data_IF_826727570908
#
_entry.id   IF_826727570908
#
_cell.length_a   1.000
_cell.length_b   1.000
_cell.length_c   1.000
_cell.angle_alpha   90.00
_cell.angle_beta   90.00
_cell.angle_gamma   90.00
#
_symmetry.space_group_name_H-M   'P 1'
#
loop_
_entity.id
_entity.type
_entity.pdbx_description
1 polymer ?
#
# COMPACT_ATOMS: atom_id res chain seq x y z
N UNK A 1 -11.30 -5.17 -5.57
CA UNK A 1 -10.69 -4.50 -4.04
C UNK A 1 -9.85 -5.16 -3.04
N UNK A 2 -9.17 -4.19 -2.17
CA UNK A 2 -8.07 -4.47 -1.64
C UNK A 2 -8.57 -5.82 -0.96
N UNK A 3 -7.70 -7.43 -0.39
CA UNK A 3 -8.05 -8.32 0.57
C UNK A 3 -7.82 -7.50 1.81
N UNK A 4 -8.38 -7.63 2.61
CA UNK A 4 -8.40 -7.41 4.33
C UNK A 4 -6.93 -7.42 4.75
N UNK A 5 -6.32 -8.36 4.39
CA UNK A 5 -4.85 -8.56 5.05
C UNK A 5 -3.60 -8.30 4.71
N UNK A 6 -3.67 -7.36 4.09
CA UNK A 6 -2.63 -6.16 3.32
C UNK A 6 -2.67 -4.64 3.69
N UNK A 7 -1.58 -4.28 4.17
CA UNK A 7 -1.39 -2.73 3.66
C UNK A 7 -0.75 -3.10 2.17
N UNK A 8 -0.69 -1.61 2.00
CA UNK A 8 -0.11 -1.49 0.12
C UNK A 8 0.73 0.20 0.72
N UNK A 9 1.75 0.70 0.16
CA UNK A 9 2.48 2.03 0.81
C UNK A 9 2.93 1.84 -0.81
N UNK A 10 3.19 3.31 -1.43
CA UNK A 10 3.94 4.16 -1.93
C UNK A 10 5.10 5.46 -1.31
N UNK A 11 6.65 5.30 -1.46
CA UNK A 11 7.36 5.79 -0.85
C UNK A 11 6.75 6.20 0.68
N UNK A 12 6.34 5.11 1.43
CA UNK A 12 6.19 5.07 2.55
C UNK A 12 4.81 5.66 2.71
N UNK A 13 4.29 5.77 2.12
CA UNK A 13 2.76 6.64 2.43
C UNK A 13 1.48 5.48 1.48
N UNK A 14 0.50 5.43 3.09
CA UNK A 14 -0.32 3.74 2.55
C UNK A 14 -0.93 4.51 1.52
N UNK A 15 -1.45 3.32 0.50
CA UNK A 15 -2.03 3.92 -0.67
C UNK A 15 -3.88 4.18 -0.39
N UNK A 16 -4.41 4.05 0.84
CA UNK A 16 -5.99 4.79 1.38
C UNK A 16 -5.83 5.60 1.61
N UNK A 17 -4.75 6.58 1.40
CA UNK A 17 -4.73 7.96 1.77
C UNK A 17 -4.15 8.91 0.24
N UNK A 18 -3.85 7.85 -0.49
CA UNK A 18 -3.71 8.49 -1.82
C UNK A 18 -5.39 7.93 -2.20
N UNK A 19 -4.48 7.56 -4.07
CA UNK A 19 -5.87 6.92 -4.86
C UNK A 19 -6.35 5.81 -5.13
N UNK A 20 -5.73 5.04 -3.82
CA UNK A 20 -6.10 3.22 -3.59
C UNK A 20 -5.31 2.36 -4.42
N UNK A 21 -5.92 1.61 -4.85
CA UNK A 21 -5.16 0.68 -6.08
C UNK A 21 -4.71 1.49 -7.91
N UNK A 22 -5.51 2.78 -7.51
CA UNK A 22 -5.25 3.87 -8.74
C UNK A 22 -4.18 4.77 -8.61
N UNK A 23 -3.40 4.78 -7.78
CA UNK A 23 -2.04 5.59 -7.24
C UNK A 23 -1.37 5.63 -8.46
N UNK A 24 -1.32 6.37 -9.50
CA UNK A 24 0.07 6.47 -9.95
C UNK A 24 1.26 6.40 -9.67
N UNK A 25 1.73 5.39 -9.98
CA UNK A 25 3.54 5.55 -10.02
C UNK A 25 4.40 6.25 -11.34
N UNK A 26 5.57 6.37 -10.72
CA UNK A 26 6.80 7.28 -11.72
C UNK A 26 7.65 6.04 -11.71
N UNK A 27 8.84 6.49 -12.65
CA UNK A 27 9.88 5.31 -11.99
C UNK A 27 10.90 5.83 -11.20
N UNK A 28 11.28 5.19 -10.16
CA UNK A 28 12.29 4.99 -9.31
C UNK A 28 10.94 4.93 -7.64
N UNK A 29 9.82 5.07 -7.86
CA UNK A 29 8.84 5.04 -7.08
C UNK A 29 8.99 3.41 -6.00
N UNK A 30 9.01 3.53 -4.89
CA UNK A 30 9.30 2.30 -3.66
C UNK A 30 7.84 1.91 -3.28
N UNK A 31 7.16 0.56 -4.03
CA UNK A 31 6.42 -0.11 -3.33
C UNK A 31 6.32 -1.26 -2.18
N UNK A 32 5.72 -0.65 -1.37
CA UNK A 32 6.10 -1.65 -0.17
C UNK A 32 4.40 -2.72 0.03
N UNK A 33 4.71 -4.02 0.30
CA UNK A 33 3.33 -4.49 0.43
C UNK A 33 3.54 -5.47 1.77
N UNK A 34 2.94 -4.64 2.80
CA UNK A 34 3.02 -5.35 4.19
C UNK A 34 1.72 -6.18 4.53
N UNK A 35 1.69 -7.40 5.40
CA UNK A 35 0.56 -8.61 5.35
C UNK A 35 0.43 -7.14 6.75
N UNK A 36 -0.97 -7.49 7.33
CA UNK A 36 -1.68 -6.99 8.08
C UNK A 36 -1.74 -8.37 9.16
N UNK A 37 -0.74 -8.13 10.27
CA UNK A 37 -0.29 -8.86 11.09
C UNK A 37 -0.88 -8.25 12.30
N UNK A 38 -1.59 -9.60 13.29
CA UNK A 38 -2.49 -9.01 14.41
C UNK A 38 -1.63 -9.61 15.39
N UNK A 39 -0.80 -8.59 15.91
CA UNK A 39 -0.23 -8.77 17.00
C UNK A 39 -1.02 -9.42 18.06
N UNK A 40 -0.32 -10.95 18.38
CA UNK A 40 -1.09 -11.62 19.98
C UNK A 40 -0.76 -10.76 20.91
#
# INVERSE_FOLDING_TARGET
GIRRFVNVFVNGEDVRFLNGLQTDLKDGDEVSIVPAVAGG
#
